data_IF_422581962481
#
_entry.id   IF_422581962481
#
_cell.length_a   1.000
_cell.length_b   1.000
_cell.length_c   1.000
_cell.angle_alpha   90.00
_cell.angle_beta   90.00
_cell.angle_gamma   90.00
#
_symmetry.space_group_name_H-M   'P 1'
#
loop_
_entity.id
_entity.type
_entity.pdbx_description
1 polymer ?
#
# COMPACT_ATOMS: atom_id res chain seq x y z
N UNK A 1 -8.79 -4.90 22.91
CA UNK A 1 -7.83 -4.97 21.50
C UNK A 1 -7.55 -3.96 20.86
N UNK A 2 -8.01 -2.59 20.63
CA UNK A 2 -8.03 -1.39 20.48
C UNK A 2 -5.84 -0.76 21.24
N UNK A 3 -5.99 -1.14 22.48
CA UNK A 3 -5.02 -0.43 23.39
C UNK A 3 -4.15 -1.29 22.92
N UNK A 4 -4.18 -2.79 23.05
CA UNK A 4 -3.38 -3.86 22.45
C UNK A 4 -2.65 -3.84 21.26
N UNK A 5 -3.43 -2.69 20.02
CA UNK A 5 -2.86 -2.55 18.52
C UNK A 5 -1.84 -1.18 18.72
N UNK A 6 -2.04 -0.59 19.27
CA UNK A 6 -1.06 0.70 19.45
C UNK A 6 -0.34 0.06 20.13
N UNK A 7 -0.15 -0.62 21.61
CA UNK A 7 1.21 -1.29 21.69
C UNK A 7 1.90 -1.95 20.70
N UNK A 8 1.36 -2.62 20.09
CA UNK A 8 2.46 -3.80 19.04
C UNK A 8 2.82 -2.10 18.38
N UNK A 9 2.06 -1.59 17.50
CA UNK A 9 2.63 -0.44 16.60
C UNK A 9 3.60 0.23 17.14
N UNK A 10 3.56 0.47 18.88
CA UNK A 10 5.12 1.02 19.48
C UNK A 10 6.08 0.15 19.53
N UNK A 11 5.56 -1.09 19.79
CA UNK A 11 6.79 -2.10 20.11
C UNK A 11 7.58 -2.57 18.51
N UNK A 12 7.01 -1.95 17.61
CA UNK A 12 7.37 -2.50 16.51
C UNK A 12 8.87 -1.73 15.70
N UNK A 13 9.20 -0.33 16.58
CA UNK A 13 10.12 0.30 16.35
C UNK A 13 11.08 -0.05 17.55
N UNK A 14 10.49 -0.12 18.56
CA UNK A 14 11.67 -0.28 20.36
C UNK A 14 11.91 -1.57 20.73
N UNK A 15 11.32 -2.78 19.55
CA UNK A 15 11.48 -4.04 19.75
C UNK A 15 12.83 -4.83 19.04
N UNK A 16 13.22 -6.15 19.76
CA UNK A 16 13.92 -6.68 18.59
C UNK A 16 13.14 -7.47 17.34
N UNK A 17 13.91 -7.87 16.50
CA UNK A 17 12.60 -8.66 15.58
C UNK A 17 11.99 -10.08 15.81
N UNK A 18 13.15 -10.75 17.01
CA UNK A 18 12.21 -12.46 17.88
C UNK A 18 11.22 -11.89 18.49
N UNK A 19 11.53 -10.65 19.35
CA UNK A 19 10.42 -10.50 20.46
C UNK A 19 9.26 -10.19 20.01
N UNK A 20 9.24 -9.12 18.89
CA UNK A 20 8.08 -8.48 17.97
C UNK A 20 7.82 -10.01 17.48
N UNK A 21 8.19 -10.71 17.23
CA UNK A 21 7.79 -11.76 16.43
C UNK A 21 6.33 -12.42 17.42
N UNK A 22 7.22 -12.73 18.56
CA UNK A 22 6.48 -13.56 19.80
C UNK A 22 4.98 -12.60 20.16
N UNK A 23 5.22 -10.91 20.65
CA UNK A 23 4.05 -10.24 20.59
C UNK A 23 3.00 -10.26 19.59
N UNK A 24 3.36 -10.68 18.39
CA UNK A 24 2.71 -10.72 17.78
C UNK A 24 1.68 -12.25 17.74
N UNK A 25 2.45 -13.03 17.66
CA UNK A 25 1.87 -14.70 18.25
C UNK A 25 0.94 -14.48 19.96
N UNK A 26 1.47 -13.76 20.50
CA UNK A 26 0.59 -13.66 21.65
C UNK A 26 -0.51 -12.77 21.69
N UNK A 27 -0.87 -11.57 20.42
CA UNK A 27 -1.72 -10.96 19.96
C UNK A 27 -2.68 -11.62 19.73
N UNK A 28 -2.12 -12.39 18.48
CA UNK A 28 -3.36 -13.45 17.81
C UNK A 28 -4.10 -14.53 18.48
N UNK A 29 -3.19 -15.07 19.73
CA UNK A 29 -3.54 -15.88 20.78
C UNK A 29 -4.49 -15.44 21.62
N UNK A 30 -4.44 -14.29 22.01
CA UNK A 30 -5.34 -13.60 23.02
C UNK A 30 -7.01 -12.62 21.96
N UNK A 31 -6.28 -12.64 20.32
CA UNK A 31 -7.76 -11.98 19.54
C UNK A 31 -7.66 -12.61 18.60
N UNK A 32 -8.22 -14.00 18.27
CA UNK A 32 -8.27 -14.44 17.40
C UNK A 32 -9.11 -14.75 16.41
N UNK A 33 -9.94 -13.54 16.07
CA UNK A 33 -10.52 -12.81 15.20
C UNK A 33 -10.01 -11.54 14.32
N UNK A 34 -8.72 -11.22 15.45
CA UNK A 34 -8.78 -9.83 14.80
C UNK A 34 -7.90 -9.94 13.29
N UNK A 35 -8.11 -9.14 12.56
CA UNK A 35 -7.79 -9.00 11.20
C UNK A 35 -6.73 -8.63 11.02
N UNK A 36 -6.29 -7.43 11.91
CA UNK A 36 -4.99 -6.41 12.13
C UNK A 36 -4.11 -7.48 12.91
N UNK A 37 -4.05 -8.08 13.49
CA UNK A 37 -3.31 -8.91 14.33
C UNK A 37 -2.08 -10.12 12.74
N UNK A 38 -3.38 -10.57 12.08
CA UNK A 38 -3.23 -11.59 11.11
C UNK A 38 -2.20 -10.65 10.09
N UNK A 39 -2.78 -9.23 9.33
CA UNK A 39 -2.15 -8.11 8.77
C UNK A 39 -0.85 -8.15 8.87
N UNK A 40 -0.76 -7.39 10.56
CA UNK A 40 0.85 -7.13 10.90
C UNK A 40 1.98 -7.81 11.31
N UNK A 41 1.53 -9.28 11.09
CA UNK A 41 2.45 -10.69 11.32
C UNK A 41 2.96 -10.90 10.04
N UNK A 42 1.94 -10.91 8.88
CA UNK A 42 2.16 -11.39 7.89
C UNK A 42 3.01 -9.91 6.95
N UNK A 43 2.60 -8.95 7.22
CA UNK A 43 3.71 -7.84 7.19
C UNK A 43 4.84 -8.02 7.42
N UNK A 44 5.15 -8.38 8.28
CA UNK A 44 6.52 -9.29 9.58
C UNK A 44 7.00 -9.82 8.64
N UNK A 45 6.48 -10.84 8.16
CA UNK A 45 7.17 -12.08 7.74
C UNK A 45 7.41 -12.23 6.49
N UNK A 46 6.28 -11.11 5.30
CA UNK A 46 7.04 -10.28 4.32
C UNK A 46 8.59 -9.52 4.02
N UNK A 47 8.32 -9.08 5.54
CA UNK A 47 10.03 -8.18 5.43
C UNK A 47 10.79 -9.05 5.82
N UNK A 48 10.48 -9.92 6.66
CA UNK A 48 11.75 -11.50 6.72
C UNK A 48 12.01 -12.03 5.44
N UNK A 49 11.30 -12.32 4.85
CA UNK A 49 10.99 -12.89 3.47
C UNK A 49 12.22 -13.03 2.79
N UNK A 50 13.06 -12.10 2.59
CA UNK A 50 14.18 -11.38 2.23
C UNK A 50 15.36 -12.20 2.46
N UNK A 51 15.31 -12.91 3.37
CA UNK A 51 16.35 -14.28 4.39
C UNK A 51 15.74 -15.48 3.87
N UNK A 52 14.47 -15.53 3.70
CA UNK A 52 14.30 -17.45 4.25
C UNK A 52 12.63 -17.27 2.66
N UNK A 53 12.51 -18.03 1.82
CA UNK A 53 11.17 -17.80 1.28
C UNK A 53 9.75 -18.44 2.20
N UNK A 54 10.53 -19.62 3.16
CA UNK A 54 9.51 -19.71 3.79
C UNK A 54 8.74 -18.46 4.68
N UNK A 55 9.65 -17.38 5.06
CA UNK A 55 8.08 -16.81 5.57
C UNK A 55 7.26 -16.29 4.48
N UNK A 56 7.55 -15.70 3.07
CA UNK A 56 6.44 -15.89 2.36
C UNK A 56 5.43 -16.51 2.29
N UNK A 57 5.49 -18.02 2.66
CA UNK A 57 4.23 -19.11 3.01
C UNK A 57 3.56 -18.80 4.19
N UNK A 58 4.26 -18.32 5.42
CA UNK A 58 3.62 -17.76 6.70
C UNK A 58 3.13 -16.78 6.56
N UNK A 59 3.29 -15.65 5.88
CA UNK A 59 2.75 -14.62 5.09
C UNK A 59 1.27 -14.79 4.74
N UNK A 60 1.59 -15.51 3.72
CA UNK A 60 0.11 -15.94 2.86
C UNK A 60 -0.52 -17.00 3.54
N UNK A 61 -0.27 -17.56 4.75
CA UNK A 61 -1.11 -18.28 5.46
C UNK A 61 -1.84 -17.66 6.53
N UNK A 62 -1.64 -16.21 7.04
CA UNK A 62 -2.07 -15.07 7.89
C UNK A 62 -2.38 -14.59 7.24
N UNK A 63 -2.55 -13.98 5.50
CA UNK A 63 -3.36 -13.29 5.06
C UNK A 63 -5.00 -14.06 4.28
N UNK A 64 -4.73 -15.47 4.68
CA UNK A 64 -5.77 -16.67 4.36
C UNK A 64 -6.55 -16.68 5.61
N UNK A 65 -6.10 -16.62 6.52
CA UNK A 65 -6.72 -16.35 7.97
C UNK A 65 -7.40 -15.31 8.41
N UNK A 66 -6.82 -13.93 7.78
CA UNK A 66 -7.05 -12.44 7.90
C UNK A 66 -8.44 -12.43 6.87
N UNK A 67 -8.36 -13.09 5.88
CA UNK A 67 -10.01 -13.38 4.97
C UNK A 67 -10.99 -14.32 5.54
N UNK A 68 -10.50 -15.21 6.45
CA UNK A 68 -11.64 -15.60 6.50
C UNK A 68 -12.38 -15.11 8.10
N UNK A 69 -11.75 -14.52 9.05
CA UNK A 69 -11.83 -13.63 10.11
C UNK A 69 -12.55 -12.38 10.22
N UNK A 70 -11.95 -11.75 8.76
CA UNK A 70 -12.66 -10.44 8.63
C UNK A 70 -13.71 -10.08 8.18
N UNK A 71 -15.10 -9.66 8.83
CA UNK A 71 -15.92 -8.87 8.63
C UNK A 71 -16.42 -8.35 6.91
N UNK A 72 -15.56 -7.59 7.15
CA UNK A 72 -15.39 -7.08 5.76
C UNK A 72 -14.21 -7.42 5.10
N UNK A 73 -13.96 -7.69 3.96
CA UNK A 73 -12.70 -8.42 3.30
C UNK A 73 -11.90 -7.03 2.47
N UNK A 74 -12.77 -5.88 1.89
CA UNK A 74 -11.94 -4.99 1.16
C UNK A 74 -10.76 -4.55 1.84
N UNK A 75 -10.31 -4.11 3.21
CA UNK A 75 -8.94 -3.74 3.32
C UNK A 75 -8.30 -4.85 3.80
N UNK A 76 -8.07 -6.42 3.67
CA UNK A 76 -7.71 -7.31 3.65
C UNK A 76 -6.79 -7.37 2.69
N UNK A 77 -7.74 -7.03 1.18
CA UNK A 77 -7.50 -7.26 0.08
C UNK A 77 -6.55 -5.94 -0.56
N UNK A 78 -6.85 -5.09 0.31
CA UNK A 78 -6.21 -3.77 0.25
C UNK A 78 -4.72 -4.17 -0.06
N UNK A 79 -4.33 -4.73 1.89
CA UNK A 79 -3.14 -5.02 2.33
C UNK A 79 -2.71 -6.14 1.92
N UNK A 80 -3.21 -6.78 1.12
CA UNK A 80 -2.48 -8.03 0.36
C UNK A 80 -1.84 -7.00 -1.18
N UNK A 81 -3.05 -6.37 -2.19
CA UNK A 81 -2.15 -6.08 -2.91
C UNK A 81 -1.34 -5.18 -2.64
N UNK A 82 -1.25 -3.87 -1.40
CA UNK A 82 -0.35 -3.07 -0.93
C UNK A 82 1.31 -4.23 -0.86
N UNK A 83 1.41 -4.81 -0.50
CA UNK A 83 2.45 -6.05 0.23
C UNK A 83 2.58 -6.10 -1.13
N UNK A 84 2.23 -7.36 -2.06
CA UNK A 84 2.52 -8.02 -3.70
C UNK A 84 3.10 -6.39 -4.12
N UNK A 85 2.64 -5.29 -4.13
CA UNK A 85 3.12 -4.31 -5.07
C UNK A 85 4.63 -3.70 -4.09
N UNK A 86 5.06 -3.88 -3.14
CA UNK A 86 6.13 -3.42 -2.53
C UNK A 86 6.81 -4.21 -2.37
N UNK A 87 6.49 -5.77 -2.45
CA UNK A 87 7.61 -6.80 -2.78
C UNK A 87 7.89 -6.51 -3.95
N UNK A 88 7.22 -5.97 -5.01
CA UNK A 88 7.67 -6.08 -6.76
C UNK A 88 8.69 -5.30 -6.66
N UNK A 89 8.35 -3.93 -6.15
CA UNK A 89 9.04 -3.02 -5.99
C UNK A 89 10.30 -3.19 -5.61
N UNK A 90 10.55 -3.83 -4.86
CA UNK A 90 12.23 -3.83 -4.24
C UNK A 90 12.88 -5.10 -5.23
N UNK A 91 12.15 -4.74 -6.66
CA UNK A 91 12.87 -6.04 -8.10
C UNK A 91 13.64 -6.89 -7.37
N UNK A 92 12.58 -8.28 -6.66
CA UNK A 92 13.12 -9.25 -6.83
C UNK A 92 14.20 -10.00 -7.74
N UNK A 93 15.37 -10.74 -7.97
CA UNK A 93 15.58 -11.77 -8.63
C UNK A 93 14.46 -12.47 -9.07
N UNK A 94 14.10 -13.58 -8.03
CA UNK A 94 12.47 -14.24 -8.88
C UNK A 94 11.47 -13.87 -7.85
N UNK A 95 10.48 -13.97 -8.84
CA UNK A 95 9.18 -13.52 -8.18
C UNK A 95 8.46 -14.76 -7.72
N UNK A 96 8.24 -14.40 -6.12
CA UNK A 96 7.75 -15.43 -5.20
C UNK A 96 6.09 -15.73 -5.68
N UNK A 97 6.30 -17.06 -5.94
CA UNK A 97 5.02 -17.68 -6.51
C UNK A 97 4.40 -16.86 -7.82
N UNK A 98 3.16 -16.40 -7.60
CA UNK A 98 2.58 -15.15 -8.19
C UNK A 98 2.21 -14.21 -8.20
N UNK A 99 3.19 -14.01 -7.24
CA UNK A 99 2.99 -12.26 -6.15
C UNK A 99 3.62 -11.36 -7.31
N UNK A 100 2.82 -11.07 -8.34
CA UNK A 100 3.07 -9.91 -9.56
C UNK A 100 2.03 -8.74 -9.31
N UNK A 101 2.70 -7.53 -10.66
CA UNK A 101 1.95 -6.77 -10.32
C UNK A 101 0.10 -7.01 -10.69
N UNK A 102 0.04 -7.71 -11.40
CA UNK A 102 -1.65 -8.61 -12.06
C UNK A 102 -2.37 -9.07 -10.82
N UNK A 103 -0.84 -9.49 -10.15
CA UNK A 103 -2.23 -10.55 -9.04
C UNK A 103 -1.84 -8.95 -7.78
N UNK A 104 -1.49 -8.15 -7.91
CA UNK A 104 -1.67 -7.23 -6.96
C UNK A 104 -2.78 -6.48 -7.23
N UNK A 105 -3.15 -6.43 -8.85
CA UNK A 105 -4.24 -5.14 -8.82
C UNK A 105 -5.36 -6.32 -9.16
N UNK A 106 -5.77 -7.75 -8.88
CA UNK A 106 -6.39 -8.77 -8.62
C UNK A 106 -7.20 -8.53 -7.42
N UNK A 107 -6.23 -8.58 -6.18
CA UNK A 107 -6.93 -8.29 -5.37
C UNK A 107 -7.02 -6.57 -4.97
N UNK A 108 -6.75 -6.08 -5.30
CA UNK A 108 -6.92 -4.48 -5.11
C UNK A 108 -8.49 -4.35 -5.77
N UNK A 109 -8.75 -5.06 -6.88
CA UNK A 109 -10.00 -5.02 -7.77
C UNK A 109 -10.93 -5.64 -6.72
N UNK A 110 -10.50 -6.69 -6.12
CA UNK A 110 -11.37 -7.25 -4.98
C UNK A 110 -11.84 -5.96 -4.03
N UNK A 111 -10.74 -5.44 -3.46
CA UNK A 111 -11.56 -4.40 -2.33
C UNK A 111 -11.99 -3.38 -2.82
N UNK A 112 -12.01 -2.92 -4.44
CA UNK A 112 -12.68 -1.93 -4.75
C UNK A 112 -14.06 -2.20 -5.07
N UNK A 113 -14.81 -3.78 -5.14
CA UNK A 113 -15.77 -4.27 -5.73
C UNK A 113 -16.35 -4.58 -4.05
N UNK A 114 -16.24 -4.29 -3.20
CA UNK A 114 -17.14 -4.37 -1.82
C UNK A 114 -16.99 -2.31 -1.28
N UNK A 115 -15.90 -1.78 -1.60
CA UNK A 115 -15.67 0.07 -0.85
C UNK A 115 -14.84 0.10 -1.84
N UNK A 116 -15.32 1.22 -2.80
CA UNK A 116 -14.69 1.84 -3.65
C UNK A 116 -13.72 2.95 -2.98
N UNK A 117 -13.06 2.94 -1.79
CA UNK A 117 -12.44 3.69 -1.34
C UNK A 117 -11.28 4.57 -2.42
N UNK A 118 -11.27 6.11 -2.66
CA UNK A 118 -10.31 6.55 -2.81
C UNK A 118 -8.57 6.15 -2.98
N UNK A 119 -8.20 5.83 -1.71
CA UNK A 119 -7.15 5.24 -1.39
C UNK A 119 -6.48 3.90 -2.19
N UNK A 120 -7.85 3.19 -2.70
CA UNK A 120 -7.61 1.64 -3.45
C UNK A 120 -7.52 2.41 -5.04
N UNK A 121 -8.19 3.20 -5.30
CA UNK A 121 -8.12 4.07 -7.05
C UNK A 121 -6.13 4.78 -6.89
N UNK A 122 -5.87 5.07 -5.73
CA UNK A 122 -4.10 5.90 -5.53
C UNK A 122 -3.32 4.52 -5.96
N UNK A 123 -3.72 3.39 -5.32
CA UNK A 123 -2.91 2.27 -5.08
C UNK A 123 -2.84 1.77 -6.87
N UNK A 124 -3.88 2.08 -7.05
CA UNK A 124 -4.68 1.23 -8.90
C UNK A 124 -3.92 2.09 -9.66
N UNK A 125 -3.73 3.40 -9.82
CA UNK A 125 -2.52 4.30 -10.13
C UNK A 125 -0.96 3.97 -9.98
N UNK A 126 -1.09 3.78 -8.92
CA UNK A 126 0.75 3.31 -8.02
C UNK A 126 1.00 1.94 -8.95
N UNK A 127 0.60 1.18 -9.17
CA UNK A 127 0.53 -0.27 -9.56
C UNK A 127 0.92 -0.32 -11.39
N UNK A 128 -0.52 0.31 -11.82
CA UNK A 128 -0.62 0.55 -13.19
C UNK A 128 0.69 1.78 -13.82
N UNK A 129 1.07 2.40 -13.28
CA UNK A 129 2.10 3.04 -13.18
C UNK A 129 3.58 2.25 -12.84
N UNK A 130 3.74 1.53 -12.39
CA UNK A 130 5.30 0.95 -12.31
C UNK A 130 4.96 -0.38 -13.30
N UNK A 131 3.57 -0.96 -14.01
CA UNK A 131 3.21 -1.34 -15.26
C UNK A 131 3.59 -0.43 -16.04
N UNK A 132 3.91 0.43 -16.44
CA UNK A 132 4.33 1.39 -17.22
C UNK A 132 2.66 1.50 -18.19
N UNK A 133 1.81 0.82 -17.65
CA UNK A 133 0.37 1.49 -18.38
C UNK A 133 -0.45 2.94 -17.79
N UNK A 134 0.36 4.35 -18.14
CA UNK A 134 0.83 5.24 -17.82
C UNK A 134 -0.55 5.82 -18.27
N UNK A 135 -1.40 5.48 -19.41
CA UNK A 135 -2.76 6.25 -19.86
C UNK A 135 -3.94 5.49 -18.59
N UNK A 136 -3.58 4.42 -18.14
CA UNK A 136 -4.73 3.80 -16.87
C UNK A 136 -4.22 4.32 -15.42
N UNK A 137 -2.75 4.38 -14.92
CA UNK A 137 -2.51 5.53 -14.13
C UNK A 137 -3.09 6.66 -14.32
N UNK A 138 -2.92 7.32 -14.87
CA UNK A 138 -2.92 8.95 -14.89
C UNK A 138 -5.08 8.93 -14.63
N UNK A 139 -5.70 7.90 -15.52
CA UNK A 139 -6.87 8.28 -14.98
C UNK A 139 -7.10 7.35 -13.63
N UNK A 140 -6.69 6.99 -13.30
CA UNK A 140 -6.66 6.21 -11.79
C UNK A 140 -6.39 7.82 -10.78
N UNK A 141 -5.28 8.63 -11.26
CA UNK A 141 -4.51 9.50 -10.53
C UNK A 141 -6.23 10.95 -10.35
N UNK A 142 -6.72 10.91 -11.49
CA UNK A 142 -7.52 11.66 -12.36
C UNK A 142 -8.78 11.79 -11.35
N UNK A 143 -9.24 10.49 -10.94
CA UNK A 143 -10.25 9.91 -10.34
C UNK A 143 -9.98 10.22 -9.00
N UNK A 144 -8.72 9.99 -8.69
CA UNK A 144 -8.76 10.51 -6.95
C UNK A 144 -8.18 11.89 -6.90
N UNK A 145 -7.90 12.45 -7.88
CA UNK A 145 -7.96 13.98 -7.46
C UNK A 145 -8.87 15.22 -7.72
N UNK A 146 -10.41 14.30 -8.30
CA UNK A 146 -11.56 14.53 -8.23
C UNK A 146 -12.72 14.36 -7.74
N UNK A 147 -12.10 13.85 -6.25
CA UNK A 147 -12.74 13.18 -4.80
C UNK A 147 -12.30 14.42 -3.78
N UNK A 148 -12.72 14.39 -2.57
CA UNK A 148 -12.25 14.93 -1.44
C UNK A 148 -10.85 14.49 -0.58
N UNK A 149 -10.09 13.48 -1.26
CA UNK A 149 -9.32 12.88 -0.55
C UNK A 149 -8.19 12.66 -1.76
N UNK A 150 -7.64 13.96 -2.67
CA UNK A 150 -6.78 14.50 -3.61
C UNK A 150 -5.71 15.06 -2.57
N UNK A 151 -4.35 14.78 -3.04
CA UNK A 151 -3.42 15.11 -1.81
C UNK A 151 -2.41 15.20 -2.89
N UNK A 152 -1.17 16.35 -2.24
CA UNK A 152 -0.05 16.60 -2.62
C UNK A 152 0.82 15.42 -3.72
N UNK A 153 0.39 14.06 -3.14
CA UNK A 153 0.91 13.34 -3.74
C UNK A 153 0.40 12.53 -4.90
N UNK A 154 -1.50 12.75 -5.16
CA UNK A 154 -2.28 12.55 -6.00
C UNK A 154 -1.79 13.20 -7.34
N UNK A 155 -1.83 14.58 -7.14
CA UNK A 155 -1.39 15.50 -7.89
C UNK A 155 -0.07 15.04 -8.38
N UNK A 156 1.28 15.28 -8.22
CA UNK A 156 2.52 14.92 -8.03
C UNK A 156 2.39 13.67 -9.10
N UNK A 157 1.36 12.41 -8.76
CA UNK A 157 1.79 11.58 -9.41
C UNK A 157 1.27 11.58 -10.81
N UNK A 158 -0.05 12.65 -10.77
CA UNK A 158 -0.73 12.46 -12.17
C UNK A 158 0.47 13.51 -13.40
N UNK A 159 1.04 14.70 -12.57
CA UNK A 159 1.71 15.39 -13.33
C UNK A 159 3.13 14.75 -14.32
N UNK A 160 4.00 13.79 -13.18
CA UNK A 160 5.01 13.14 -14.01
C UNK A 160 4.30 11.91 -14.48
N UNK A 161 3.12 11.40 -14.72
CA UNK A 161 2.56 10.35 -15.76
C UNK A 161 2.19 11.45 -16.97
N UNK A 162 1.50 11.88 -16.79
CA UNK A 162 1.23 13.43 -17.81
C UNK A 162 2.77 13.79 -19.07
N UNK A 163 3.80 13.84 -17.97
CA UNK A 163 5.15 14.34 -18.66
C UNK A 163 5.74 12.88 -19.37
N UNK A 164 5.35 11.64 -18.34
CA UNK A 164 5.69 10.93 -19.42
C UNK A 164 5.21 10.12 -20.97
N UNK A 165 3.99 10.80 -20.82
CA UNK A 165 2.91 10.65 -21.82
C UNK A 165 3.27 12.18 -23.14
N UNK A 166 3.94 13.44 -22.51
CA UNK A 166 4.20 13.95 -23.31
C UNK A 166 3.32 15.04 -23.53
N UNK A 167 2.15 15.04 -22.54
CA UNK A 167 1.21 15.74 -22.52
C UNK A 167 1.65 17.87 -22.55
N UNK A 168 1.10 18.46 -22.98
CA UNK A 168 1.03 19.84 -22.45
C UNK A 168 1.92 20.24 -21.47
N UNK A 169 2.90 20.88 -21.31
CA UNK A 169 3.26 21.52 -20.27
C UNK A 169 2.86 22.09 -19.78
N UNK A 170 1.83 23.10 -19.92
CA UNK A 170 0.50 23.85 -19.17
C UNK A 170 -0.05 22.60 -18.53
N UNK A 171 -0.16 21.37 -19.00
CA UNK A 171 -1.66 20.60 -17.95
C UNK A 171 -0.20 20.29 -16.88
N UNK A 172 0.74 19.83 -17.00
CA UNK A 172 1.77 19.26 -16.42
C UNK A 172 2.05 20.40 -15.03
N UNK A 173 2.35 21.76 -15.45
CA UNK A 173 2.49 22.76 -14.22
C UNK A 173 1.54 23.11 -13.53
N UNK A 174 0.17 23.20 -14.48
CA UNK A 174 -1.51 22.82 -12.99
C UNK A 174 -1.23 22.22 -12.35
N UNK A 175 -1.18 20.87 -12.93
CA UNK A 175 -1.03 19.66 -11.78
C UNK A 175 0.03 19.82 -10.39
N UNK A 176 0.95 20.19 -11.10
CA UNK A 176 2.39 21.14 -9.78
C UNK A 176 1.77 22.08 -9.37
N UNK A 177 0.74 23.36 -9.62
CA UNK A 177 0.49 23.97 -8.95
C UNK A 177 -0.31 23.63 -7.81
N UNK A 178 -1.54 22.65 -8.28
CA UNK A 178 -2.51 22.03 -7.44
C UNK A 178 -1.41 21.00 -5.73
N UNK A 179 -0.41 20.38 -6.58
CA UNK A 179 0.73 19.54 -5.66
C UNK A 179 0.87 20.34 -5.03
N UNK A 180 1.66 22.11 -4.93
CA UNK A 180 2.38 22.53 -4.30
C UNK A 180 1.27 23.51 -3.36
N UNK A 181 -0.06 23.83 -3.61
CA UNK A 181 -0.87 24.19 -2.92
C UNK A 181 -1.67 23.24 -1.60
N UNK A 182 -0.69 22.25 -2.02
CA UNK A 182 -1.55 21.37 -1.24
C UNK A 182 -0.22 20.66 0.36
N UNK A 183 0.66 21.01 -0.13
CA UNK A 183 2.24 20.87 0.80
C UNK A 183 1.65 21.94 2.42
N UNK A 184 1.90 20.87 3.00
CA UNK A 184 1.69 21.95 4.32
C UNK A 184 2.69 22.70 4.58
N UNK A 185 2.18 23.72 5.54
CA UNK A 185 3.20 25.01 5.54
C UNK A 185 3.51 24.77 7.24
N UNK A 186 5.32 24.76 7.43
CA UNK A 186 6.13 24.64 6.66
C UNK A 186 6.28 23.65 5.93
N UNK A 187 7.10 23.37 4.98
CA UNK A 187 7.10 22.09 4.18
C UNK A 187 7.45 21.25 5.02
N UNK A 188 7.31 20.33 5.40
CA UNK A 188 8.42 19.03 6.03
C UNK A 188 9.27 18.47 4.82
N UNK A 189 10.61 17.66 5.18
CA UNK A 189 11.06 16.98 4.61
C UNK A 189 10.23 15.90 3.74
N UNK A 190 9.44 15.52 4.19
CA UNK A 190 8.58 14.63 3.60
C UNK A 190 7.84 15.16 1.90
N UNK A 191 7.42 16.25 1.88
CA UNK A 191 7.35 17.19 0.90
C UNK A 191 8.17 17.79 -0.04
N UNK A 192 9.27 17.42 0.28
CA UNK A 192 10.33 18.42 -0.58
C UNK A 192 10.77 17.39 -1.76
N UNK A 193 10.51 16.57 -1.93
CA UNK A 193 10.03 16.22 -3.72
C UNK A 193 9.62 16.71 -4.45
N UNK A 194 8.88 17.56 -4.03
CA UNK A 194 7.00 17.87 -4.61
C UNK A 194 7.63 19.18 -5.10
N UNK A 195 8.95 19.86 -4.90
CA UNK A 195 9.08 21.29 -4.76
C UNK A 195 10.12 21.33 -5.77
N UNK A 196 11.04 20.30 -5.90
CA UNK A 196 12.32 20.34 -6.93
C UNK A 196 11.50 19.45 -8.74
#
# INVERSE_FOLDING_TARGET
EDQALVYLFMASTQMSADEYEKLLDDFIRQFPSSTDGYIRRANYYVAKGKDAQSYFDKAVADFNQALKVAAKKDDVYYNIAKLIYGYQLSKPETTYKDWTYDTALKNLRQAMAIDPLPVYTQLEGDILFAQQDYAGALAAYEKVNASNLASAASFFSAAKTKELLKADAKEVLALMDSCIARCPQPVTANFAPYLL
#
